data_IF_247425214695
#
_entry.id   IF_247425214695
#
_cell.length_a   1.000
_cell.length_b   1.000
_cell.length_c   1.000
_cell.angle_alpha   90.00
_cell.angle_beta   90.00
_cell.angle_gamma   90.00
#
_symmetry.space_group_name_H-M   'P 1'
#
loop_
_entity.id
_entity.type
_entity.pdbx_description
1 polymer ?
#
# COMPACT_ATOMS: atom_id res chain seq x y z
N UNK A 1 20.55 -13.67 5.22
CA UNK A 1 20.59 -12.50 4.30
C UNK A 1 19.18 -12.16 4.46
N UNK A 2 18.71 -11.05 4.94
CA UNK A 2 17.30 -10.40 5.06
C UNK A 2 17.09 -10.10 3.67
N UNK A 3 16.13 -11.20 3.21
CA UNK A 3 15.22 -10.74 1.90
C UNK A 3 14.53 -9.06 1.77
N UNK A 4 15.20 -8.66 1.36
CA UNK A 4 14.68 -6.94 0.84
C UNK A 4 13.37 -7.29 0.41
N UNK A 5 12.47 -6.68 1.16
CA UNK A 5 11.06 -7.17 0.83
C UNK A 5 10.65 -6.08 -0.13
N UNK A 6 10.51 -6.74 -1.54
CA UNK A 6 10.37 -4.76 -2.43
C UNK A 6 8.98 -4.44 -2.34
N UNK A 7 7.76 -4.98 -1.52
CA UNK A 7 6.28 -4.66 -1.20
C UNK A 7 6.83 -3.60 -0.10
N UNK A 8 7.44 -4.15 0.82
CA UNK A 8 7.77 -2.88 2.27
C UNK A 8 8.33 -2.00 2.01
N UNK A 9 9.42 -2.08 0.93
CA UNK A 9 10.09 -0.59 0.73
C UNK A 9 9.27 0.41 -0.34
N UNK A 10 8.13 -0.07 -1.07
CA UNK A 10 7.47 0.63 -1.69
C UNK A 10 6.38 1.46 -1.15
N UNK A 11 5.60 0.47 0.28
CA UNK A 11 4.81 0.76 0.87
C UNK A 11 5.51 1.83 1.74
N UNK A 12 6.90 1.66 2.21
CA UNK A 12 7.44 2.87 2.83
C UNK A 12 7.67 4.06 2.19
N UNK A 13 7.96 3.79 1.08
CA UNK A 13 7.79 5.38 0.28
C UNK A 13 6.86 6.13 0.37
N UNK A 14 5.84 5.21 -0.25
CA UNK A 14 4.26 6.26 -0.36
C UNK A 14 3.83 6.55 1.14
N UNK A 15 4.04 6.13 1.78
CA UNK A 15 3.81 6.33 3.05
C UNK A 15 4.16 7.69 3.66
N UNK A 16 5.90 7.91 3.31
CA UNK A 16 6.66 8.76 3.39
C UNK A 16 5.88 10.57 2.27
N UNK A 17 5.34 10.09 1.25
CA UNK A 17 4.96 10.64 0.24
C UNK A 17 3.90 11.19 1.03
N UNK A 18 3.10 10.27 1.14
CA UNK A 18 1.53 11.02 2.11
C UNK A 18 1.66 11.78 3.31
N UNK A 19 2.92 11.40 3.94
CA UNK A 19 3.18 12.22 5.30
C UNK A 19 3.73 14.13 4.84
N UNK A 20 4.74 14.01 3.55
CA UNK A 20 5.12 15.37 2.94
C UNK A 20 3.91 15.88 2.46
N UNK A 21 2.79 15.22 1.48
CA UNK A 21 1.77 15.73 1.33
C UNK A 21 0.99 16.17 2.08
N UNK A 22 0.99 15.87 3.64
CA UNK A 22 0.19 15.92 4.69
C UNK A 22 0.55 17.67 4.99
N UNK A 23 2.28 17.39 5.43
CA UNK A 23 2.86 18.13 6.21
C UNK A 23 3.18 19.40 5.06
N UNK A 24 3.80 19.37 4.38
CA UNK A 24 3.85 20.87 3.09
C UNK A 24 2.72 21.20 2.01
N UNK A 25 1.22 20.61 2.28
CA UNK A 25 0.62 20.78 1.45
C UNK A 25 -0.63 22.15 1.20
N UNK A 26 -0.59 22.77 0.37
CA UNK A 26 -1.43 23.92 0.34
C UNK A 26 -2.96 23.90 0.09
N UNK A 27 -4.14 24.52 1.06
CA UNK A 27 -5.27 24.31 1.05
C UNK A 27 -6.18 24.24 -0.12
N UNK A 28 -5.27 23.53 -1.45
CA UNK A 28 -5.98 23.31 -2.46
C UNK A 28 -6.87 22.26 -3.05
N UNK A 29 -7.96 22.34 -3.56
CA UNK A 29 -8.76 21.31 -3.83
C UNK A 29 -7.91 20.14 -4.80
N UNK A 30 -6.85 20.86 -5.52
CA UNK A 30 -5.89 19.45 -6.21
C UNK A 30 -5.18 18.62 -5.64
N UNK A 31 -4.64 19.54 -4.04
CA UNK A 31 -4.02 18.83 -3.37
C UNK A 31 -4.69 18.03 -2.41
N UNK A 32 -5.69 18.26 -2.00
CA UNK A 32 -6.88 17.16 -1.71
C UNK A 32 -7.09 16.29 -2.32
N UNK A 33 -7.24 16.17 -3.57
CA UNK A 33 -7.57 15.11 -4.43
C UNK A 33 -6.54 14.10 -4.63
N UNK A 34 -5.11 14.66 -4.60
CA UNK A 34 -4.09 13.76 -4.94
C UNK A 34 -3.57 12.98 -3.74
N UNK A 35 -4.07 13.73 -2.42
CA UNK A 35 -4.00 12.73 -1.32
C UNK A 35 -4.74 12.05 -0.80
N UNK A 36 -6.43 12.27 -1.14
CA UNK A 36 -6.86 11.20 -0.97
C UNK A 36 -7.23 10.10 -2.08
N UNK A 37 -6.41 10.28 -3.35
CA UNK A 37 -5.78 8.78 -3.97
C UNK A 37 -5.08 8.44 -3.86
N UNK A 38 -3.90 8.85 -3.03
CA UNK A 38 -3.00 8.48 -2.15
C UNK A 38 -3.37 7.46 -1.26
N UNK A 39 -4.04 7.81 -0.28
CA UNK A 39 -4.71 7.28 0.71
C UNK A 39 -5.71 6.05 0.20
N UNK A 40 -6.02 6.17 -1.02
CA UNK A 40 -7.16 4.69 -1.35
C UNK A 40 -6.03 3.66 -2.24
N UNK A 41 -4.84 4.45 -2.68
CA UNK A 41 -4.29 3.22 -3.33
C UNK A 41 -3.17 2.84 -2.22
N UNK A 42 -2.74 3.14 -0.94
CA UNK A 42 -2.32 2.42 0.31
C UNK A 42 -3.18 1.68 0.52
N UNK A 43 -4.48 2.00 0.91
CA UNK A 43 -5.41 0.96 1.28
C UNK A 43 -5.74 -0.14 0.59
N UNK A 44 -5.82 -0.03 -0.51
CA UNK A 44 -5.41 -0.96 -1.33
C UNK A 44 -4.44 -2.14 -1.94
N UNK A 45 -2.89 -1.25 -1.20
CA UNK A 45 -2.16 -2.50 -1.20
C UNK A 45 -1.79 -2.87 -0.16
N UNK A 46 -2.31 -2.23 0.90
CA UNK A 46 -2.79 -3.24 2.17
C UNK A 46 -3.65 -4.36 2.13
N UNK A 47 -4.57 -4.23 1.64
CA UNK A 47 -5.59 -5.43 1.31
C UNK A 47 -5.02 -5.96 0.67
N UNK A 48 -4.09 -5.72 -0.76
CA UNK A 48 -4.09 -6.96 -1.35
C UNK A 48 -2.98 -7.75 -0.94
N UNK A 49 -1.64 -7.03 0.27
CA UNK A 49 -0.95 -7.52 0.91
C UNK A 49 -1.29 -8.57 2.25
N UNK A 50 -2.51 -8.17 2.93
CA UNK A 50 -3.27 -9.35 3.76
C UNK A 50 -4.15 -10.26 2.76
N UNK A 51 -4.28 -9.78 1.79
CA UNK A 51 -5.32 -11.32 1.13
C UNK A 51 -4.15 -12.50 0.40
N UNK A 52 -2.99 -12.08 0.82
CA UNK A 52 -2.70 -13.98 0.59
C UNK A 52 -3.18 -15.17 1.40
N UNK A 53 -4.38 -15.91 0.44
CA UNK A 53 -4.97 -16.58 1.51
C UNK A 53 -3.65 -17.81 1.64
N UNK A 54 -3.37 -18.71 2.82
CA UNK A 54 -2.67 -19.86 2.64
C UNK A 54 -3.26 -21.15 1.50
N UNK A 55 -1.62 -21.91 1.48
CA UNK A 55 -1.77 -22.54 0.05
C UNK A 55 -3.05 -23.82 0.91
N UNK A 56 -4.20 -23.54 -0.20
CA UNK A 56 -5.21 -24.67 -0.03
C UNK A 56 -4.43 -26.34 -1.10
N UNK A 57 -3.77 -26.66 -0.03
CA UNK A 57 -3.41 -28.00 -0.30
C UNK A 57 -3.86 -28.82 -1.52
N UNK A 58 -3.28 -29.21 -2.41
CA UNK A 58 -3.95 -30.27 -3.30
C UNK A 58 -4.37 -31.35 -2.20
N UNK A 59 -5.16 -31.71 -2.65
CA UNK A 59 -6.29 -33.32 -2.00
C UNK A 59 -6.98 -33.53 -3.16
N UNK A 60 -6.63 -34.31 -4.11
CA UNK A 60 -6.78 -35.07 -5.08
C UNK A 60 -7.38 -36.14 -3.66
N UNK A 61 -8.87 -37.16 -4.17
CA UNK A 61 -8.66 -38.55 -3.93
C UNK A 61 -10.24 -38.86 -4.76
N UNK A 62 -9.80 -39.49 -5.79
CA UNK A 62 -10.89 -39.88 -6.69
C UNK A 62 -11.49 -41.38 -5.53
#
# INVERSE_FOLDING_TARGET
>A
MMKRDPRGQVLRRQLQQLILLRETGPKSAAWHQARTRMIWRLHDEIKQGEGAPPEQETKSEE
#
